data_IF_220395529687
#
_entry.id   IF_220395529687
#
_cell.length_a   1.000
_cell.length_b   1.000
_cell.length_c   1.000
_cell.angle_alpha   90.00
_cell.angle_beta   90.00
_cell.angle_gamma   90.00
#
_symmetry.space_group_name_H-M   'P 1'
#
loop_
_entity.id
_entity.type
_entity.pdbx_description
1 polymer ?
#
# COMPACT_ATOMS: atom_id res chain seq x y z
N UNK A 1 -7.97 8.58 15.09
CA UNK A 1 -8.38 8.78 13.76
C UNK A 1 -7.31 9.81 12.92
N UNK A 2 -6.44 10.02 12.40
CA UNK A 2 -6.05 10.94 11.98
C UNK A 2 -6.46 11.67 10.62
N UNK A 3 -6.29 13.32 10.29
CA UNK A 3 -7.07 13.92 9.63
C UNK A 3 -6.46 14.80 9.18
N UNK A 4 -6.55 15.12 7.68
CA UNK A 4 -5.57 15.98 6.77
C UNK A 4 -6.46 16.91 5.99
N UNK A 5 -6.24 18.34 6.14
CA UNK A 5 -7.59 19.06 5.06
C UNK A 5 -6.27 19.03 4.08
N UNK A 6 -6.97 18.89 2.59
CA UNK A 6 -5.80 18.81 1.37
C UNK A 6 -5.95 20.39 0.73
N UNK A 7 -4.56 20.86 0.60
CA UNK A 7 -4.94 21.95 -0.12
C UNK A 7 -4.14 22.27 -2.00
N UNK A 8 -4.76 23.22 -2.23
CA UNK A 8 -4.64 23.05 -3.94
C UNK A 8 -3.37 22.88 -4.29
N UNK A 9 -2.26 23.27 -3.89
CA UNK A 9 -1.02 22.85 -4.04
C UNK A 9 -0.74 21.47 -4.29
N UNK A 10 -1.23 20.32 -3.35
CA UNK A 10 -0.79 18.99 -2.83
C UNK A 10 -0.50 19.37 -1.76
N UNK A 11 -0.23 20.02 -0.92
CA UNK A 11 0.46 19.96 0.15
C UNK A 11 -1.06 19.67 1.35
N UNK A 12 -0.68 18.87 2.38
CA UNK A 12 -1.74 19.08 3.52
C UNK A 12 -1.56 19.65 4.84
N UNK A 13 -2.32 19.64 5.63
CA UNK A 13 -2.36 19.99 7.16
C UNK A 13 -2.73 19.18 7.86
N UNK A 14 -2.29 18.84 8.99
CA UNK A 14 -3.31 17.79 10.23
C UNK A 14 -4.04 18.87 10.97
N UNK A 15 -5.45 17.94 10.97
CA UNK A 15 -6.29 18.64 11.65
C UNK A 15 -7.01 17.91 13.26
N UNK A 16 -7.04 19.12 14.11
CA UNK A 16 -7.30 17.88 15.55
C UNK A 16 -8.17 18.59 15.40
N UNK A 17 -9.38 17.86 16.33
CA UNK A 17 -10.27 17.76 16.73
C UNK A 17 -10.68 17.23 18.05
N UNK A 18 -10.76 17.91 19.47
CA UNK A 18 -11.27 17.36 20.75
C UNK A 18 -12.56 16.89 20.85
N UNK A 19 -13.84 17.05 19.49
CA UNK A 19 -14.90 16.84 19.88
C UNK A 19 -14.99 15.74 18.28
N UNK A 20 -16.31 15.49 17.56
CA UNK A 20 -16.18 14.78 16.62
C UNK A 20 -15.37 15.07 15.72
N UNK A 21 -14.63 14.66 14.61
CA UNK A 21 -14.49 14.42 13.45
C UNK A 21 -15.34 15.00 12.80
N UNK A 22 -16.38 14.51 11.98
CA UNK A 22 -16.98 15.23 11.28
C UNK A 22 -17.71 16.81 11.44
N UNK A 23 -17.13 17.20 12.80
CA UNK A 23 -18.09 18.47 12.97
C UNK A 23 -16.64 19.44 12.25
N UNK A 24 -15.47 18.82 12.27
CA UNK A 24 -14.57 19.95 11.43
C UNK A 24 -13.92 19.63 9.56
N UNK A 25 -15.23 18.55 9.11
CA UNK A 25 -15.11 18.10 7.85
C UNK A 25 -16.16 19.59 7.05
N UNK A 26 -15.24 20.32 6.29
CA UNK A 26 -15.81 21.66 5.90
C UNK A 26 -16.46 20.88 4.33
N UNK A 27 -17.96 21.39 3.70
CA UNK A 27 -18.69 20.93 2.73
C UNK A 27 -17.42 21.39 1.12
N UNK A 28 -16.78 22.17 1.00
CA UNK A 28 -16.15 23.13 -0.04
C UNK A 28 -14.31 22.44 0.09
N UNK A 29 -13.95 21.75 0.91
CA UNK A 29 -13.13 20.98 0.98
C UNK A 29 -12.94 19.38 0.86
N UNK A 30 -11.64 18.70 0.71
CA UNK A 30 -11.37 17.68 0.48
C UNK A 30 -10.51 17.26 1.77
N UNK A 31 -10.52 15.93 2.46
CA UNK A 31 -9.60 15.66 3.68
C UNK A 31 -9.57 14.24 2.99
N UNK A 32 -8.57 13.80 3.62
CA UNK A 32 -8.26 12.61 3.86
C UNK A 32 -7.97 12.07 5.58
N UNK A 33 -8.43 11.18 5.91
CA UNK A 33 -8.42 10.69 6.92
C UNK A 33 -8.09 9.30 7.20
N UNK A 34 -7.14 8.75 8.27
CA UNK A 34 -6.36 7.53 8.23
C UNK A 34 -7.33 6.85 9.51
N UNK A 35 -7.72 5.88 9.44
CA UNK A 35 -8.28 5.28 10.40
C UNK A 35 -7.57 3.45 10.62
N UNK A 36 -6.16 3.57 11.59
CA UNK A 36 -5.48 2.71 12.17
C UNK A 36 -6.42 1.33 12.40
N UNK A 37 -7.71 1.47 13.21
CA UNK A 37 -8.64 0.25 14.00
C UNK A 37 -9.23 -0.65 12.36
N UNK A 38 -9.81 0.06 11.38
CA UNK A 38 -10.10 -0.47 10.06
C UNK A 38 -9.43 -0.65 8.90
N UNK A 39 -7.73 -0.27 9.18
CA UNK A 39 -6.85 0.32 7.85
C UNK A 39 -7.50 0.92 7.18
N UNK A 40 -8.07 2.08 7.16
CA UNK A 40 -8.77 2.50 5.62
C UNK A 40 -7.95 4.15 5.94
N UNK A 41 -7.54 4.19 4.43
CA UNK A 41 -7.28 5.57 4.00
C UNK A 41 -8.56 6.36 3.43
N UNK A 42 -9.73 7.21 4.07
CA UNK A 42 -10.73 7.91 3.59
C UNK A 42 -10.07 8.76 2.65
N UNK A 43 -10.66 9.30 1.55
CA UNK A 43 -11.17 10.33 0.95
C UNK A 43 -11.97 11.09 0.78
N UNK A 44 -12.52 11.44 1.46
CA UNK A 44 -14.00 12.47 2.21
C UNK A 44 -13.78 13.36 0.80
N UNK A 45 -14.98 13.99 0.51
CA UNK A 45 -15.01 14.74 -0.80
C UNK A 45 -16.04 15.69 -0.28
N UNK A 46 -16.11 16.56 0.43
CA UNK A 46 -16.66 17.97 0.14
C UNK A 46 -18.04 18.00 -1.53
N UNK A 47 -19.27 18.25 -0.71
CA UNK A 47 -20.36 18.54 -1.86
C UNK A 47 -19.93 19.41 -3.00
N UNK A 48 -19.47 20.31 -2.03
CA UNK A 48 -19.12 21.64 -3.06
C UNK A 48 -17.84 21.85 -3.47
N UNK A 49 -16.71 20.69 -3.05
CA UNK A 49 -15.52 21.01 -3.44
C UNK A 49 -15.32 20.66 -4.65
N UNK A 50 -14.28 21.32 -5.36
CA UNK A 50 -13.77 21.97 -6.84
C UNK A 50 -13.22 21.01 -7.29
N UNK A 51 -13.61 20.48 -8.47
CA UNK A 51 -13.00 19.09 -9.26
C UNK A 51 -11.71 18.99 -8.89
N UNK A 52 -10.91 19.77 -9.25
CA UNK A 52 -9.32 20.25 -9.13
C UNK A 52 -9.01 19.70 -7.65
N UNK A 53 -9.57 20.14 -6.56
CA UNK A 53 -9.37 19.40 -5.11
C UNK A 53 -9.74 18.10 -5.23
N UNK A 54 -10.67 17.70 -5.71
CA UNK A 54 -10.58 16.08 -6.13
C UNK A 54 -9.90 15.27 -6.43
N UNK A 55 -9.48 15.98 -7.43
CA UNK A 55 -8.21 15.01 -8.22
C UNK A 55 -6.66 15.06 -7.20
N UNK A 56 -6.73 16.33 -6.45
CA UNK A 56 -5.85 16.69 -5.63
C UNK A 56 -5.67 15.50 -4.40
N UNK A 57 -6.70 15.32 -4.12
CA UNK A 57 -6.94 14.36 -3.31
C UNK A 57 -6.93 13.40 -3.13
N UNK A 58 -7.48 12.43 -4.01
CA UNK A 58 -7.33 11.46 -5.28
C UNK A 58 -5.69 10.87 -5.22
N UNK A 59 -4.80 11.85 -5.77
CA UNK A 59 -3.61 11.54 -5.43
C UNK A 59 -3.20 11.70 -4.34
N UNK A 60 -3.21 12.72 -3.40
CA UNK A 60 -2.59 12.87 -2.19
C UNK A 60 -2.74 12.07 -0.76
N UNK A 61 -4.25 11.37 -1.33
CA UNK A 61 -4.49 9.85 -0.32
C UNK A 61 -3.78 9.00 -0.43
N UNK A 62 -3.38 8.86 -1.93
CA UNK A 62 -2.23 7.29 -2.47
C UNK A 62 -0.93 7.52 -1.52
N UNK A 63 -0.48 8.71 -1.74
CA UNK A 63 0.52 9.13 -1.35
C UNK A 63 0.55 8.92 0.59
N UNK A 64 -0.95 9.38 1.25
CA UNK A 64 -0.70 9.36 2.98
C UNK A 64 -1.06 7.95 2.51
N UNK A 65 -1.94 7.26 2.06
CA UNK A 65 -1.57 5.32 2.28
C UNK A 65 -0.41 5.17 1.89
N UNK A 66 0.45 5.35 1.36
CA UNK A 66 1.99 4.89 0.95
C UNK A 66 2.77 5.09 2.55
N UNK A 67 2.41 6.17 3.52
CA UNK A 67 3.36 5.89 4.48
C UNK A 67 2.86 5.20 5.81
N UNK A 68 1.80 4.97 5.68
CA UNK A 68 0.83 4.01 6.71
C UNK A 68 0.87 2.13 6.27
N UNK A 69 1.17 2.17 5.40
CA UNK A 69 2.01 0.57 4.69
C UNK A 69 0.47 -0.25 3.89
N UNK A 70 1.28 -1.49 3.02
CA UNK A 70 -0.26 -2.12 2.33
C UNK A 70 -1.04 -2.97 2.71
N UNK A 71 -1.19 -2.98 4.29
CA UNK A 71 -2.52 -3.59 4.50
C UNK A 71 -3.15 -2.26 4.38
N UNK A 72 -3.38 -1.18 4.03
CA UNK A 72 -4.24 -0.20 4.34
C UNK A 72 -4.92 -0.28 2.95
N UNK A 73 -5.91 -0.03 2.80
CA UNK A 73 -6.93 0.70 1.02
C UNK A 73 -7.86 1.64 1.49
N UNK A 74 -7.73 2.23 0.18
CA UNK A 74 -7.88 3.92 -0.20
C UNK A 74 -9.35 4.13 -0.79
N UNK A 75 -10.51 4.57 0.17
CA UNK A 75 -11.85 4.40 -0.15
C UNK A 75 -11.93 5.72 -0.30
N UNK A 76 -12.68 6.09 -1.43
CA UNK A 76 -13.27 7.75 -1.63
C UNK A 76 -14.56 7.49 -1.13
N UNK A 77 -15.16 8.37 -0.48
CA UNK A 77 -16.23 8.99 0.04
C UNK A 77 -16.98 10.66 -0.02
N UNK A 78 -18.20 10.53 -1.03
CA UNK A 78 -18.84 11.74 -1.52
C UNK A 78 -19.51 12.23 -0.40
N UNK A 79 -19.53 13.81 0.12
CA UNK A 79 -20.02 13.81 1.11
C UNK A 79 -21.80 13.77 0.75
N UNK A 80 -22.24 13.09 1.83
CA UNK A 80 -24.38 12.43 1.92
C UNK A 80 -23.97 11.20 1.06
N UNK A 81 -22.95 10.42 0.78
CA UNK A 81 -22.93 9.11 0.54
C UNK A 81 -22.22 8.41 1.18
N UNK A 82 -22.00 8.57 2.29
CA UNK A 82 -20.95 7.67 3.37
C UNK A 82 -22.01 6.86 4.24
N UNK A 83 -21.12 5.36 4.16
CA UNK A 83 -21.49 4.14 4.81
C UNK A 83 -22.23 4.59 6.13
N UNK A 84 -22.89 4.38 7.00
CA UNK A 84 -22.76 3.98 8.33
C UNK A 84 -21.65 3.87 9.79
N UNK A 85 -21.04 2.68 9.04
CA UNK A 85 -19.54 2.40 9.30
C UNK A 85 -19.01 3.72 9.61
N UNK A 86 -18.25 4.22 8.20
CA UNK A 86 -17.57 5.51 8.59
C UNK A 86 -18.62 7.04 9.28
N UNK A 87 -19.50 7.07 9.39
CA UNK A 87 -20.06 8.24 10.16
C UNK A 87 -19.49 7.34 12.02
N UNK A 88 -19.66 6.49 12.07
CA UNK A 88 -19.65 5.76 13.34
C UNK A 88 -17.95 5.48 13.88
N UNK A 89 -17.43 5.82 12.61
CA UNK A 89 -16.20 5.72 13.23
C UNK A 89 -15.16 7.58 13.19
N UNK A 90 -16.24 8.57 12.54
CA UNK A 90 -15.92 10.01 12.47
C UNK A 90 -16.48 10.40 14.07
N UNK A 91 -17.40 9.63 14.65
CA UNK A 91 -18.38 9.70 15.97
C UNK A 91 -17.42 10.65 17.21
N UNK A 92 -15.69 10.16 17.16
CA UNK A 92 -14.73 10.48 18.02
C UNK A 92 -13.92 11.91 18.03
N UNK A 93 -12.89 11.89 18.75
CA UNK A 93 -11.92 12.59 18.40
C UNK A 93 -11.08 12.38 17.29
N UNK A 94 -10.01 12.84 16.82
CA UNK A 94 -8.65 12.88 16.09
C UNK A 94 -7.87 11.97 17.19
N UNK A 95 -7.07 11.27 16.83
CA UNK A 95 -5.89 10.72 18.06
C UNK A 95 -4.26 10.75 16.35
N UNK A 96 -4.01 10.67 17.26
CA UNK A 96 -2.02 10.58 16.84
C UNK A 96 -2.43 9.14 15.79
N UNK A 97 -1.71 9.54 15.25
CA UNK A 97 -1.56 7.91 14.24
C UNK A 97 0.41 8.05 13.47
N UNK A 98 0.04 7.23 12.71
CA UNK A 98 1.53 7.14 11.32
C UNK A 98 1.92 7.99 10.52
N UNK A 99 0.91 8.81 10.10
CA UNK A 99 0.69 9.32 8.85
C UNK A 99 1.37 10.72 8.92
N UNK A 100 2.06 11.09 8.22
CA UNK A 100 2.42 12.65 8.46
C UNK A 100 2.22 13.39 7.02
N UNK A 101 1.93 14.65 7.47
CA UNK A 101 1.59 15.57 6.24
C UNK A 101 2.39 15.77 5.12
N UNK A 102 2.06 16.08 3.86
CA UNK A 102 3.07 16.28 2.76
C UNK A 102 3.35 17.60 2.64
N UNK A 103 4.58 17.97 2.58
CA UNK A 103 5.00 19.37 2.31
C UNK A 103 5.60 19.73 1.17
N UNK A 104 5.79 21.37 1.08
CA UNK A 104 5.66 21.97 -0.44
C UNK A 104 6.90 21.41 -1.39
N UNK A 105 7.99 21.33 -0.60
CA UNK A 105 9.25 20.40 -1.08
C UNK A 105 8.93 19.10 -1.69
N UNK A 106 8.50 18.20 -0.54
CA UNK A 106 7.98 16.86 -1.07
C UNK A 106 7.45 16.97 -2.51
N UNK A 107 6.24 17.68 -2.32
CA UNK A 107 5.28 17.91 -3.73
C UNK A 107 5.81 18.33 -5.09
N UNK A 108 7.03 19.43 -4.64
CA UNK A 108 7.87 20.09 -5.78
C UNK A 108 8.93 18.97 -6.09
N UNK A 109 9.61 17.98 -5.46
CA UNK A 109 10.14 17.12 -6.12
C UNK A 109 9.79 15.88 -6.65
N UNK A 110 8.42 15.68 -6.21
CA UNK A 110 8.02 14.31 -7.21
C UNK A 110 7.05 15.00 -8.16
N UNK A 111 6.43 16.64 -8.65
CA UNK A 111 6.12 16.56 -9.75
C UNK A 111 7.71 17.10 -11.25
N UNK A 112 8.62 17.27 -10.44
CA UNK A 112 10.25 17.33 -11.27
C UNK A 112 9.97 15.91 -11.52
N UNK A 113 10.09 14.90 -10.69
CA UNK A 113 9.97 13.54 -11.23
C UNK A 113 9.07 13.06 -12.24
N UNK A 114 8.22 13.31 -11.96
CA UNK A 114 7.04 12.91 -12.71
C UNK A 114 7.04 13.26 -14.28
N UNK A 115 7.71 15.05 -14.48
CA UNK A 115 7.94 15.41 -15.85
C UNK A 115 8.95 14.65 -16.09
N UNK A 116 10.10 14.65 -15.34
CA UNK A 116 11.91 14.07 -16.26
C UNK A 116 11.32 12.53 -16.56
N UNK A 117 9.80 11.59 -16.12
CA UNK A 117 9.75 10.47 -16.75
C UNK A 117 8.69 10.82 -17.89
N UNK A 118 7.91 11.37 -17.99
CA UNK A 118 7.48 11.91 -19.32
C UNK A 118 8.38 12.74 -20.15
N UNK A 119 9.12 12.92 -20.37
CA UNK A 119 10.38 13.59 -20.87
C UNK A 119 11.09 12.67 -21.66
N UNK A 120 11.43 11.09 -20.99
CA UNK A 120 12.22 10.72 -21.91
C UNK A 120 11.53 9.13 -22.69
N UNK A 121 10.44 9.35 -22.64
CA UNK A 121 9.54 8.77 -24.06
C UNK A 121 8.68 9.09 -24.62
N UNK A 122 9.14 9.59 -25.95
CA UNK A 122 8.42 9.99 -27.04
C UNK A 122 9.61 10.00 -28.33
N UNK A 123 9.08 8.51 -28.68
CA UNK A 123 9.75 8.04 -30.28
C UNK A 123 8.29 7.31 -30.36
N UNK A 124 8.10 7.70 -31.40
CA UNK A 124 6.83 6.88 -32.23
C UNK A 124 7.33 5.62 -32.65
N UNK A 125 7.04 4.47 -32.07
CA UNK A 125 7.33 3.33 -32.08
C UNK A 125 6.05 3.01 -33.04
N UNK A 126 6.52 2.82 -34.72
CA UNK A 126 5.32 2.49 -35.42
C UNK A 126 5.71 0.62 -35.64
N UNK A 127 4.65 0.26 -34.88
CA UNK A 127 4.28 -1.47 -34.43
C UNK A 127 4.10 -2.40 -35.94
N UNK A 128 5.28 -2.15 -36.65
CA UNK A 128 5.47 -3.52 -37.54
C UNK A 128 5.95 -4.89 -36.89
N UNK A 129 5.10 -5.50 -35.78
CA UNK A 129 4.93 -6.27 -35.64
C UNK A 129 3.57 -7.14 -36.37
N UNK A 130 3.65 -8.86 -36.40
CA UNK A 130 2.32 -9.33 -36.71
C UNK A 130 1.56 -9.02 -35.80
N UNK A 131 0.11 -9.31 -36.15
CA UNK A 131 -1.05 -8.91 -35.14
C UNK A 131 -1.24 -9.87 -34.64
N UNK A 132 -0.60 -10.25 -33.08
CA UNK A 132 -0.98 -10.83 -31.91
C UNK A 132 -2.51 -10.97 -31.88
N UNK A 133 -3.37 -11.97 -32.25
CA UNK A 133 -4.94 -12.05 -32.35
C UNK A 133 -5.19 -12.83 -30.87
N UNK A 134 -4.53 -12.93 -30.02
CA UNK A 134 -4.85 -13.65 -28.51
C UNK A 134 -5.19 -15.08 -28.62
N UNK A 135 -6.11 -15.79 -30.08
CA UNK A 135 -6.62 -16.81 -29.26
C UNK A 135 -5.60 -18.00 -29.26
N UNK A 136 -4.28 -18.07 -29.76
CA UNK A 136 -3.49 -19.90 -29.72
C UNK A 136 -3.12 -19.59 -28.12
N UNK A 137 -2.40 -18.82 -27.27
CA UNK A 137 -1.71 -18.38 -26.46
C UNK A 137 -2.30 -18.21 -25.11
N UNK A 138 -3.61 -17.87 -25.16
CA UNK A 138 -5.10 -17.53 -23.84
C UNK A 138 -5.33 -19.24 -23.59
N UNK A 139 -5.45 -20.38 -24.75
CA UNK A 139 -6.09 -21.47 -24.37
C UNK A 139 -4.62 -22.09 -23.77
N UNK A 140 -3.69 -22.12 -23.96
CA UNK A 140 -1.97 -22.36 -23.40
C UNK A 140 -2.76 -21.97 -21.48
N UNK A 141 -2.28 -20.98 -21.40
CA UNK A 141 -2.13 -20.24 -20.39
C UNK A 141 -3.63 -20.50 -19.34
N UNK A 142 -5.22 -20.80 -20.36
CA UNK A 142 -6.28 -20.71 -18.93
C UNK A 142 -5.74 -22.62 -18.40
N UNK A 143 -5.18 -23.10 -18.78
CA UNK A 143 -4.60 -24.68 -18.75
C UNK A 143 -3.79 -24.85 -17.58
N UNK A 144 -3.25 -23.71 -17.01
CA UNK A 144 -1.96 -23.95 -15.95
C UNK A 144 -3.21 -22.93 -14.59
N UNK A 145 -4.34 -22.97 -14.51
CA UNK A 145 -4.55 -22.90 -13.28
C UNK A 145 -4.56 -24.31 -12.33
N UNK A 146 -3.10 -24.56 -12.42
CA UNK A 146 -2.58 -25.59 -11.62
C UNK A 146 -3.55 -24.82 -10.59
N UNK A 147 -4.37 -25.82 -9.66
CA UNK A 147 -4.87 -25.73 -8.52
C UNK A 147 -3.91 -25.41 -7.07
N UNK A 148 -3.79 -24.61 -7.14
CA UNK A 148 -2.38 -24.07 -6.09
C UNK A 148 -3.37 -24.46 -4.92
N UNK A 149 -2.78 -25.30 -3.88
CA UNK A 149 -3.42 -25.80 -3.08
C UNK A 149 -2.89 -25.26 -2.02
N UNK A 150 -3.78 -23.84 -1.60
CA UNK A 150 -3.66 -22.54 -0.54
C UNK A 150 -3.50 -23.44 0.80
N UNK A 151 -4.30 -24.32 1.18
CA UNK A 151 -4.08 -24.72 3.07
C UNK A 151 -2.46 -25.50 2.58
N UNK A 152 -2.37 -26.48 2.07
CA UNK A 152 -0.84 -26.68 1.70
C UNK A 152 0.53 -26.05 1.81
N UNK A 153 0.17 -24.88 1.15
CA UNK A 153 1.25 -23.59 0.67
C UNK A 153 0.84 -22.89 2.05
N UNK A 154 0.42 -22.62 2.55
CA UNK A 154 -0.04 -22.08 4.09
C UNK A 154 0.89 -22.39 5.34
N UNK A 155 0.61 -24.12 5.04
CA UNK A 155 1.24 -24.47 6.13
C UNK A 155 2.42 -25.20 5.71
N UNK A 156 2.96 -24.95 4.42
CA UNK A 156 4.61 -25.04 4.18
C UNK A 156 5.30 -23.67 4.67
N UNK A 157 4.37 -22.71 4.74
CA UNK A 157 5.02 -21.33 4.82
C UNK A 157 5.11 -21.16 6.35
N UNK A 158 4.49 -21.54 7.28
CA UNK A 158 4.40 -21.67 8.56
C UNK A 158 5.81 -22.66 9.33
N UNK A 159 6.31 -23.64 8.50
CA UNK A 159 6.75 -24.68 9.37
C UNK A 159 8.27 -23.85 8.64
N UNK A 160 8.37 -23.02 7.89
CA UNK A 160 9.64 -21.97 7.27
C UNK A 160 9.93 -21.41 8.31
N UNK A 161 11.26 -21.42 8.85
CA UNK A 161 12.07 -20.10 9.68
C UNK A 161 11.94 -19.13 9.46
N UNK A 162 11.52 -18.15 10.00
CA UNK A 162 11.97 -16.70 9.38
C UNK A 162 13.09 -16.10 9.52
N UNK A 163 13.91 -15.38 8.84
CA UNK A 163 15.51 -14.84 8.77
C UNK A 163 15.54 -14.07 10.41
N UNK A 164 16.80 -13.96 10.32
CA UNK A 164 16.75 -13.69 11.86
C UNK A 164 16.95 -11.70 11.62
N UNK A 165 15.57 -11.17 12.51
CA UNK A 165 15.80 -9.85 11.89
C UNK A 165 14.89 -9.53 11.51
N UNK A 166 13.69 -10.58 10.84
CA UNK A 166 12.48 -10.17 10.14
C UNK A 166 11.60 -10.46 10.62
N UNK A 167 10.23 -10.17 10.24
CA UNK A 167 9.07 -10.71 10.54
C UNK A 167 8.14 -10.54 9.35
N UNK A 168 7.32 -11.67 8.69
CA UNK A 168 6.56 -11.75 8.22
C UNK A 168 5.04 -10.49 7.92
N UNK A 169 4.77 -9.93 7.69
CA UNK A 169 3.84 -8.62 7.42
C UNK A 169 2.74 -9.37 6.24
N UNK A 170 3.17 -9.23 4.97
CA UNK A 170 2.45 -10.10 3.62
C UNK A 170 2.68 -11.32 3.19
N UNK A 171 2.07 -11.89 2.53
CA UNK A 171 2.17 -12.96 1.74
C UNK A 171 1.26 -12.86 0.56
N UNK A 172 1.37 -13.71 -0.60
CA UNK A 172 0.96 -13.30 -1.91
C UNK A 172 1.14 -14.51 -2.48
N UNK A 173 -0.33 -15.06 -2.76
CA UNK A 173 -0.25 -16.95 -3.04
C UNK A 173 -1.04 -16.85 -4.04
N UNK A 174 -0.92 -16.89 -5.57
CA UNK A 174 -1.92 -16.77 -6.68
C UNK A 174 -1.79 -15.03 -6.64
N UNK A 175 -3.33 -15.05 -6.96
CA UNK A 175 -4.30 -13.40 -7.37
C UNK A 175 -5.02 -13.26 -5.72
N UNK A 176 -4.44 -14.20 -4.34
CA UNK A 176 -4.51 -13.53 -3.01
C UNK A 176 -3.27 -13.00 -2.23
N UNK A 177 -4.06 -11.56 -1.70
CA UNK A 177 -3.11 -11.23 -0.29
C UNK A 177 -3.60 -11.55 0.59
N UNK A 178 -2.63 -12.00 1.83
CA UNK A 178 -2.80 -12.03 3.49
C UNK A 178 -1.65 -11.44 4.18
N UNK A 179 -2.07 -10.78 5.50
CA UNK A 179 -1.91 -10.09 6.19
C UNK A 179 -1.56 -10.65 7.65
N UNK A 180 -0.42 -10.62 8.41
CA UNK A 180 0.05 -11.23 9.62
C UNK A 180 -0.70 -10.19 10.61
N UNK A 181 -2.09 -10.79 11.29
CA UNK A 181 -2.40 -9.52 12.32
C UNK A 181 -2.35 -10.01 13.42
N UNK A 182 -1.82 -9.08 14.27
CA UNK A 182 -1.44 -9.54 15.97
C UNK A 182 -3.09 -8.88 16.36
N UNK A 183 -3.66 -10.30 16.97
CA UNK A 183 -4.89 -10.59 17.81
C UNK A 183 -5.11 -10.59 19.38
N UNK A 184 -4.89 -9.75 19.98
CA UNK A 184 -4.95 -9.37 21.56
C UNK A 184 -5.96 -10.01 22.03
N UNK A 185 -5.94 -11.09 22.53
CA UNK A 185 -6.48 -12.30 23.56
C UNK A 185 -6.35 -11.52 24.86
N UNK A 186 -7.14 -11.03 25.85
CA UNK A 186 -7.48 -11.37 27.21
C UNK A 186 -8.39 -12.33 27.88
N UNK A 187 -6.62 -13.37 28.17
CA UNK A 187 -7.56 -14.42 29.38
C UNK A 187 -7.13 -14.11 30.77
N UNK A 188 -7.86 -14.15 31.39
CA UNK A 188 -7.79 -13.78 32.93
C UNK A 188 -6.36 -12.73 33.98
N UNK A 189 -7.29 -11.53 32.82
CA UNK A 189 -6.24 -10.55 33.05
C UNK A 189 -5.22 -10.53 32.50
N UNK A 190 -4.52 -11.32 31.96
CA UNK A 190 -3.25 -11.53 31.33
C UNK A 190 -3.74 -11.11 29.46
N UNK A 191 -3.08 -10.42 29.15
CA UNK A 191 -2.83 -10.35 27.61
C UNK A 191 -1.68 -11.60 26.86
N UNK A 192 -2.73 -11.85 26.07
CA UNK A 192 -2.02 -12.98 24.99
C UNK A 192 -1.74 -12.47 23.72
N UNK A 193 -1.37 -11.88 23.07
CA UNK A 193 -0.85 -11.69 21.58
C UNK A 193 -0.80 -13.12 20.85
N UNK A 194 -1.34 -13.38 20.28
CA UNK A 194 -1.37 -14.04 18.85
C UNK A 194 -1.31 -13.65 17.67
N UNK A 195 -0.36 -14.37 16.77
CA UNK A 195 -0.19 -13.81 15.17
C UNK A 195 -0.95 -14.95 14.51
N UNK A 196 -1.56 -14.24 13.89
CA UNK A 196 -3.17 -14.60 12.73
C UNK A 196 -2.68 -14.45 10.96
N UNK A 197 -2.81 -15.13 10.32
CA UNK A 197 -2.42 -14.75 9.60
C UNK A 197 -4.36 -14.50 8.72
N UNK A 198 -4.70 -13.73 7.75
CA UNK A 198 -5.63 -13.12 7.66
C UNK A 198 -5.52 -12.62 6.20
N UNK A 199 -6.83 -12.81 5.12
CA UNK A 199 -6.85 -12.66 3.63
C UNK A 199 -7.37 -11.51 4.02
N UNK A 200 -6.57 -10.63 3.33
CA UNK A 200 -7.12 -9.19 2.87
C UNK A 200 -7.94 -8.84 2.20
N UNK A 201 -9.11 -8.23 2.22
CA UNK A 201 -10.09 -8.17 1.82
C UNK A 201 -10.25 -7.53 0.19
N UNK A 202 -9.39 -6.59 0.14
CA UNK A 202 -9.19 -5.58 -0.84
C UNK A 202 -8.00 -5.02 -1.37
N UNK A 203 -7.33 -5.58 -2.42
CA UNK A 203 -5.89 -5.56 -2.99
C UNK A 203 -6.18 -4.13 -3.98
N UNK A 204 -5.50 -3.06 -3.50
CA UNK A 204 -5.35 -1.70 -4.26
C UNK A 204 -4.99 -2.11 -6.02
N UNK A 205 -5.64 -1.18 -6.59
CA UNK A 205 -5.53 -1.46 -8.11
C UNK A 205 -4.13 -0.50 -8.61
N UNK A 206 -2.80 -0.90 -8.97
CA UNK A 206 -2.09 -0.24 -9.71
C UNK A 206 -0.86 -0.73 -9.59
N UNK A 207 0.09 -0.10 -9.23
CA UNK A 207 1.34 -0.31 -9.01
C UNK A 207 2.19 0.07 -7.78
N UNK A 208 2.37 -0.84 -7.02
CA UNK A 208 3.31 -0.71 -5.53
C UNK A 208 4.61 -1.22 -5.34
N UNK A 209 5.34 -0.12 -5.03
CA UNK A 209 7.09 -0.22 -4.39
C UNK A 209 6.99 -0.69 -2.76
N UNK A 210 6.86 -2.01 -2.57
CA UNK A 210 7.53 -2.51 -1.95
C UNK A 210 8.77 -1.63 -1.18
N UNK A 211 9.25 -0.13 -0.74
CA UNK A 211 10.59 -0.11 -0.42
C UNK A 211 10.80 -0.61 0.73
N UNK A 212 9.85 -0.60 2.04
CA UNK A 212 11.00 -1.15 3.16
C UNK A 212 10.51 -2.98 3.57
N UNK A 213 10.46 -3.60 2.38
CA UNK A 213 10.18 -4.99 2.45
C UNK A 213 11.73 -5.51 1.85
N UNK A 214 11.81 -6.70 2.16
CA UNK A 214 12.71 -7.38 0.91
C UNK A 214 11.35 -8.73 0.60
N UNK A 215 11.16 -8.94 -0.27
CA UNK A 215 10.61 -10.13 -0.75
C UNK A 215 11.62 -11.25 -0.43
N UNK A 216 10.85 -12.61 -0.50
CA UNK A 216 10.79 -13.48 -0.49
C UNK A 216 10.00 -14.83 -1.38
N UNK A 217 10.75 -15.15 -2.11
CA UNK A 217 10.12 -15.95 -3.39
C UNK A 217 9.99 -17.10 -3.17
N UNK A 218 8.75 -18.05 -2.93
CA UNK A 218 8.99 -19.56 -2.63
C UNK A 218 8.62 -20.32 -4.02
N UNK A 219 9.44 -21.10 -4.73
CA UNK A 219 9.11 -22.03 -5.95
C UNK A 219 9.61 -23.17 -5.35
N UNK A 220 8.30 -23.96 -6.19
CA UNK A 220 8.03 -25.04 -6.32
C UNK A 220 8.51 -26.14 -8.02
N UNK A 221 8.64 -26.87 -8.30
CA UNK A 221 8.85 -27.29 -9.73
C UNK A 221 8.69 -26.55 -10.83
N UNK A 222 9.69 -25.06 -10.65
CA UNK A 222 9.63 -24.26 -11.96
C UNK A 222 8.33 -23.54 -11.33
N UNK A 223 7.24 -23.44 -10.68
CA UNK A 223 6.51 -22.67 -10.27
C UNK A 223 6.59 -21.62 -8.92
N UNK A 224 6.35 -20.42 -9.16
CA UNK A 224 6.21 -19.55 -8.00
C UNK A 224 5.02 -20.02 -7.11
N UNK A 225 4.94 -20.57 -6.01
CA UNK A 225 4.19 -21.06 -5.23
C UNK A 225 3.89 -19.74 -4.36
N UNK A 226 4.28 -18.96 -3.69
CA UNK A 226 4.02 -17.71 -2.89
C UNK A 226 5.43 -16.55 -2.97
N UNK A 227 4.86 -15.62 -2.34
CA UNK A 227 5.96 -14.69 -2.57
C UNK A 227 5.45 -13.78 -0.78
N UNK A 228 6.35 -13.62 -0.05
CA UNK A 228 6.49 -13.18 0.98
C UNK A 228 7.08 -12.00 0.87
N UNK A 229 6.61 -11.16 1.85
CA UNK A 229 6.95 -9.07 2.02
C UNK A 229 7.52 -9.71 3.53
N UNK A 230 9.22 -9.73 3.76
CA UNK A 230 9.42 -9.51 5.59
C UNK A 230 9.64 -8.41 5.86
N UNK A 231 9.71 -7.38 6.04
CA UNK A 231 9.93 -6.33 7.55
C UNK A 231 11.02 -6.74 8.40
N UNK A 232 11.95 -5.75 8.40
CA UNK A 232 13.05 -5.98 9.52
C UNK A 232 12.53 -5.40 10.68
N UNK A 233 12.74 -6.57 11.68
CA UNK A 233 11.94 -6.16 13.17
C UNK A 233 12.91 -5.38 13.96
N UNK A 234 13.86 -4.58 13.72
CA UNK A 234 14.86 -3.37 14.38
C UNK A 234 13.77 -2.14 14.40
N UNK A 235 13.83 -1.30 15.65
CA UNK A 235 12.92 -0.40 15.75
C UNK A 235 13.33 0.98 14.61
N UNK A 236 12.84 1.95 14.86
CA UNK A 236 12.99 3.34 13.82
C UNK A 236 14.16 3.83 14.03
N UNK A 237 14.84 4.80 12.75
CA UNK A 237 15.66 5.24 12.20
C UNK A 237 16.28 4.88 11.83
N UNK A 238 16.71 4.94 10.67
CA UNK A 238 17.83 5.35 9.53
C UNK A 238 18.67 4.14 9.34
N UNK A 239 18.26 3.17 8.26
CA UNK A 239 19.22 2.46 7.85
C UNK A 239 19.73 3.22 6.25
N UNK A 240 20.51 3.97 6.17
CA UNK A 240 20.65 4.42 4.93
C UNK A 240 21.06 3.13 4.09
N UNK A 241 20.02 2.88 3.43
CA UNK A 241 20.68 1.32 1.93
C UNK A 241 22.12 1.66 1.68
N UNK A 242 22.70 0.34 2.73
CA UNK A 242 24.46 0.50 2.29
C UNK A 242 24.85 0.29 0.88
N UNK A 243 25.08 1.43 0.28
CA UNK A 243 26.20 1.40 -1.03
C UNK A 243 26.62 0.42 -1.41
N UNK A 244 27.06 -0.69 -0.89
CA UNK A 244 27.79 -1.69 -0.65
C UNK A 244 26.61 -3.10 -2.27
N UNK A 245 25.81 -3.03 -1.87
CA UNK A 245 25.05 -3.68 -2.99
C UNK A 245 24.63 -2.71 -4.39
N UNK A 246 25.15 -1.96 -4.57
CA UNK A 246 25.12 -0.80 -5.48
C UNK A 246 26.79 -1.19 -6.44
N UNK A 247 27.47 -1.76 -5.55
CA UNK A 247 28.80 -1.54 -6.14
C UNK A 247 29.23 -2.97 -6.23
N UNK A 248 28.92 -3.67 -5.93
CA UNK A 248 29.00 -5.18 -5.99
C UNK A 248 28.19 -5.76 -7.47
N UNK A 249 26.75 -4.92 -7.80
CA UNK A 249 26.24 -5.39 -8.66
C UNK A 249 26.94 -4.49 -10.44
N UNK A 250 27.90 -3.51 -10.16
CA UNK A 250 28.83 -2.76 -10.86
C UNK A 250 29.84 -3.77 -11.64
N UNK A 251 30.82 -4.10 -10.16
CA UNK A 251 32.01 -4.92 -10.63
C UNK A 251 32.10 -6.24 -11.25
N UNK A 252 30.63 -6.69 -11.08
CA UNK A 252 30.02 -7.76 -11.95
C UNK A 252 29.78 -7.76 -13.70
N UNK A 253 29.65 -6.85 -13.60
CA UNK A 253 29.41 -6.59 -15.35
C UNK A 253 30.49 -5.81 -16.32
N UNK A 254 31.79 -5.68 -15.32
CA UNK A 254 32.93 -4.94 -16.04
C UNK A 254 33.72 -5.29 -16.17
N UNK A 255 33.80 -6.91 -15.59
CA UNK A 255 34.54 -7.87 -15.89
C UNK A 255 34.17 -9.13 -17.17
N UNK A 256 32.99 -8.68 -17.77
CA UNK A 256 32.82 -9.35 -19.12
C UNK A 256 32.85 -8.55 -20.04
N UNK A 257 34.06 -8.08 -20.87
CA UNK A 257 34.23 -7.73 -21.83
C UNK A 257 35.63 -7.69 -22.72
#
# INVERSE_FOLDING_TARGET
MQVFKVIEDGTTVEMESEGAVKDILENDECYILVSDDVRKVFLWKGLKSNVRSKFIGARTSQEIRGQVGMHYSVEPLDQGQEPQEFIDLIGGPTTDGVAQEITGEESEARAQAAKKALSKGSSPVQNVGPLYTGKESFEEFEKDQTQVDFEEIMKKLEEIDLPPGYERELVVIGNHAYSVVEKVQTFLGKKQVERVIEKVQSIPEGAFFAKEYSPRVHSENGQIIAIEFLKHSGGAAGAKPSKDLSNQIKSGLEKKK
#
